data_IF_739874017969
#
_entry.id   IF_739874017969
#
_cell.length_a   1.000
_cell.length_b   1.000
_cell.length_c   1.000
_cell.angle_alpha   90.00
_cell.angle_beta   90.00
_cell.angle_gamma   90.00
#
_symmetry.space_group_name_H-M   'P 1'
#
loop_
_entity.id
_entity.type
_entity.pdbx_description
1 polymer ?
#
# COMPACT_ATOMS: atom_id res chain seq x y z
N UNK A 1 5.73 -3.91 -19.83
CA UNK A 1 6.81 -3.60 -18.66
C UNK A 1 5.44 -2.94 -16.86
N UNK A 2 5.16 -1.84 -17.17
CA UNK A 2 4.13 -1.72 -16.09
C UNK A 2 2.93 -2.75 -15.82
N UNK A 3 2.08 -3.51 -16.92
CA UNK A 3 1.49 -4.72 -16.74
C UNK A 3 1.84 -5.43 -15.49
N UNK A 4 2.88 -6.00 -15.62
CA UNK A 4 3.34 -6.63 -14.22
C UNK A 4 3.51 -6.41 -13.09
N UNK A 5 3.81 -4.63 -13.02
CA UNK A 5 3.59 -4.10 -11.20
C UNK A 5 2.36 -4.02 -11.08
N UNK A 6 1.32 -3.94 -11.78
CA UNK A 6 -0.04 -3.63 -12.17
C UNK A 6 -0.69 -4.82 -11.10
N UNK A 7 -0.18 -5.98 -11.82
CA UNK A 7 -0.62 -7.57 -11.48
C UNK A 7 -0.33 -7.54 -10.08
N UNK A 8 1.06 -7.33 -9.81
CA UNK A 8 1.67 -7.38 -8.37
C UNK A 8 0.68 -6.71 -7.54
N UNK A 9 0.24 -5.44 -7.88
CA UNK A 9 -0.28 -4.58 -6.79
C UNK A 9 -0.98 -5.47 -6.52
N UNK A 10 -2.35 -5.70 -7.16
CA UNK A 10 -3.60 -6.34 -7.49
C UNK A 10 -3.84 -7.46 -6.96
N UNK A 11 -2.73 -8.45 -6.78
CA UNK A 11 -2.84 -9.42 -6.24
C UNK A 11 -2.19 -9.28 -4.86
N UNK A 12 -1.54 -8.66 -4.17
CA UNK A 12 -1.26 -8.11 -2.94
C UNK A 12 -2.68 -7.51 -2.03
N UNK A 13 -3.02 -6.88 -3.07
CA UNK A 13 -4.54 -5.71 -2.43
C UNK A 13 -5.48 -6.59 -2.71
N UNK A 14 -5.64 -7.68 -3.40
CA UNK A 14 -7.07 -8.47 -3.62
C UNK A 14 -6.47 -9.67 -1.98
N UNK A 15 -5.34 -10.02 -2.11
CA UNK A 15 -5.18 -11.04 -0.53
C UNK A 15 -5.63 -10.09 0.45
N UNK A 16 -4.85 -8.87 0.73
CA UNK A 16 -4.95 -8.08 1.87
C UNK A 16 -6.68 -7.95 2.08
N UNK A 17 -7.52 -7.33 0.77
CA UNK A 17 -8.96 -6.81 0.49
C UNK A 17 -9.67 -8.43 1.23
N UNK A 18 -9.40 -9.45 0.96
CA UNK A 18 -9.87 -10.86 1.04
C UNK A 18 -9.98 -11.08 3.12
N UNK A 19 -9.12 -10.47 3.78
CA UNK A 19 -8.98 -10.48 5.18
C UNK A 19 -10.23 -9.71 5.75
N UNK A 20 -10.54 -8.74 5.09
CA UNK A 20 -11.64 -7.43 5.04
C UNK A 20 -12.64 -7.65 4.86
N UNK A 21 -12.65 -8.45 4.16
CA UNK A 21 -14.17 -9.33 3.21
C UNK A 21 -14.18 -10.23 2.61
N UNK A 22 -15.20 -10.80 2.68
CA UNK A 22 -15.27 -12.61 1.95
C UNK A 22 -15.55 -12.39 1.00
N UNK A 23 -14.72 -13.06 -0.51
CA UNK A 23 -14.28 -13.42 -1.40
C UNK A 23 -16.28 -13.32 -2.10
N UNK A 24 -16.51 -13.73 -1.85
CA UNK A 24 -17.74 -14.07 -2.60
C UNK A 24 -19.23 -13.02 -2.43
N UNK A 25 -18.73 -11.40 -1.69
CA UNK A 25 -19.23 -10.60 -0.97
C UNK A 25 -19.37 -9.61 -2.46
N UNK A 26 -20.61 -8.99 -3.57
CA UNK A 26 -20.47 -7.96 -4.32
C UNK A 26 -19.29 -6.29 -3.78
N UNK A 27 -19.04 -6.66 -2.67
CA UNK A 27 -18.13 -5.45 -2.22
C UNK A 27 -17.30 -5.90 -2.14
N UNK A 28 -16.70 -6.90 -2.62
CA UNK A 28 -15.28 -7.70 -2.66
C UNK A 28 -14.18 -6.76 -3.58
N UNK A 29 -14.87 -6.16 -4.58
CA UNK A 29 -14.27 -5.36 -5.80
C UNK A 29 -13.82 -4.08 -5.17
N UNK A 30 -14.75 -3.90 -4.60
CA UNK A 30 -14.73 -2.07 -4.18
C UNK A 30 -13.55 -2.01 -2.85
N UNK A 31 -13.75 -3.01 -1.63
CA UNK A 31 -12.53 -3.16 -1.06
C UNK A 31 -11.37 -3.40 -1.72
N UNK A 32 -10.95 -4.02 -2.34
CA UNK A 32 -9.86 -4.23 -3.23
C UNK A 32 -8.95 -3.49 -4.01
N UNK A 33 -10.41 -2.44 -4.38
CA UNK A 33 -9.77 -0.87 -5.23
C UNK A 33 -9.66 -0.21 -4.05
N UNK A 34 -10.28 0.59 -3.37
CA UNK A 34 -9.84 1.12 -1.69
C UNK A 34 -8.34 0.45 -1.42
N UNK A 35 -8.00 -0.61 -0.85
CA UNK A 35 -7.09 -1.43 -0.43
C UNK A 35 -5.49 -1.08 -1.87
N UNK A 36 -6.16 -1.86 -2.77
CA UNK A 36 -4.94 -0.83 -3.64
C UNK A 36 -5.02 0.45 -4.15
N UNK A 37 -5.69 1.23 -4.20
CA UNK A 37 -5.62 2.97 -3.83
C UNK A 37 -4.47 3.29 -2.33
N UNK A 38 -5.06 2.72 -1.42
CA UNK A 38 -4.10 3.22 -0.03
C UNK A 38 -2.39 2.38 -0.35
N UNK A 39 -2.42 1.54 -0.92
CA UNK A 39 -1.20 0.50 -0.99
C UNK A 39 -0.67 1.37 -2.20
N UNK A 40 -1.07 2.23 -3.02
CA UNK A 40 -0.14 3.20 -3.94
C UNK A 40 0.13 4.43 -3.57
N UNK A 41 -0.72 5.13 -2.37
CA UNK A 41 -0.62 6.04 -1.65
C UNK A 41 0.98 6.15 -0.69
N UNK A 42 0.68 4.79 -0.29
CA UNK A 42 1.68 4.73 0.64
C UNK A 42 3.56 4.30 0.27
N UNK A 43 3.11 3.80 -1.08
CA UNK A 43 4.39 3.59 -2.06
C UNK A 43 4.84 4.70 -2.08
N UNK A 44 3.81 5.60 -2.68
CA UNK A 44 4.32 6.94 -3.56
C UNK A 44 4.66 7.77 -2.61
N UNK A 45 3.82 7.93 -0.97
CA UNK A 45 4.58 8.71 0.11
C UNK A 45 5.89 8.42 0.71
N UNK A 46 5.92 6.91 0.11
CA UNK A 46 7.36 5.86 1.18
C UNK A 46 8.27 6.78 0.23
N UNK A 47 8.28 6.62 -1.26
CA UNK A 47 8.87 7.39 -2.05
C UNK A 47 9.23 9.01 -2.34
N UNK A 48 8.40 9.70 -2.39
CA UNK A 48 8.38 11.51 -1.85
C UNK A 48 8.81 11.69 -0.74
N UNK A 49 8.59 10.88 0.59
CA UNK A 49 8.99 11.53 1.63
C UNK A 49 10.29 10.61 1.86
N UNK A 50 10.98 9.62 1.19
CA UNK A 50 11.90 9.09 1.73
C UNK A 50 13.16 10.16 2.17
N UNK A 51 13.67 11.02 1.40
CA UNK A 51 15.31 12.18 2.59
C UNK A 51 14.16 12.59 3.45
N UNK A 52 12.81 13.14 3.80
CA UNK A 52 12.47 13.47 5.31
C UNK A 52 12.23 12.80 6.19
N UNK A 53 11.89 11.17 5.80
CA UNK A 53 11.53 9.61 6.51
C UNK A 53 12.81 9.76 7.38
N UNK A 54 14.15 9.59 6.25
CA UNK A 54 15.50 9.40 7.02
C UNK A 54 16.02 10.33 7.96
N UNK A 55 15.73 11.53 7.19
CA UNK A 55 16.40 12.53 8.42
C UNK A 55 15.42 12.88 9.87
N UNK A 56 14.00 12.34 9.55
CA UNK A 56 13.46 12.60 10.45
C UNK A 56 13.90 11.54 11.58
N UNK A 57 13.66 10.06 10.90
CA UNK A 57 14.15 8.64 11.72
C UNK A 57 15.60 8.97 12.46
N UNK A 58 16.46 9.71 11.95
CA UNK A 58 17.86 10.04 12.39
C UNK A 58 17.42 10.77 13.17
N UNK A 59 16.87 11.64 13.40
CA UNK A 59 16.37 12.55 14.76
C UNK A 59 15.99 12.13 15.81
N UNK A 60 14.78 11.48 15.74
CA UNK A 60 14.36 10.39 16.06
C UNK A 60 15.16 9.55 17.18
N UNK A 61 16.45 8.58 16.35
CA UNK A 61 17.43 7.41 16.48
C UNK A 61 18.13 8.63 17.85
N UNK A 62 18.62 9.80 17.49
CA UNK A 62 19.41 10.86 18.46
C UNK A 62 19.22 11.00 19.76
N UNK A 63 17.74 11.55 19.79
CA UNK A 63 16.92 11.63 21.38
C UNK A 63 17.00 10.97 21.76
N UNK A 64 17.58 9.74 22.15
CA UNK A 64 17.54 8.04 22.87
C UNK A 64 19.03 8.47 23.62
#
# INVERSE_FOLDING_TARGET
MIQWLLRLLFVISGSIASWFVGREELKFPIVQMVVAVILVTLILSTIAFWPELKGWFKRIRKGR
#
